data_IF_175279093111
#
_entry.id   IF_175279093111
#
_cell.length_a   1.000
_cell.length_b   1.000
_cell.length_c   1.000
_cell.angle_alpha   90.00
_cell.angle_beta   90.00
_cell.angle_gamma   90.00
#
_symmetry.space_group_name_H-M   'P 1'
#
loop_
_entity.id
_entity.type
_entity.pdbx_description
1 polymer ?
#
# COMPACT_ATOMS: atom_id res chain seq x y z
N UNK A 1 -7.65 2.38 -96.56
CA UNK A 1 -6.91 1.79 -96.56
C UNK A 1 -6.08 1.21 -95.11
N UNK A 2 -5.64 -0.35 -96.02
CA UNK A 2 -4.75 -0.90 -94.25
C UNK A 2 -3.66 -0.63 -93.83
N UNK A 3 -2.94 -0.48 -92.51
CA UNK A 3 -1.77 -0.97 -92.40
C UNK A 3 -2.01 -1.46 -91.01
N UNK A 4 -1.05 -2.33 -91.08
CA UNK A 4 -1.06 -3.30 -89.54
C UNK A 4 0.54 -2.82 -88.64
N UNK A 5 0.71 -3.54 -87.76
CA UNK A 5 1.29 -2.63 -86.30
C UNK A 5 2.73 -2.78 -85.88
N UNK A 6 3.46 -2.25 -85.37
CA UNK A 6 3.56 -3.63 -84.27
C UNK A 6 3.97 -3.41 -82.79
N UNK A 7 4.40 -4.76 -81.99
CA UNK A 7 4.59 -5.32 -81.33
C UNK A 7 5.06 -4.19 -79.88
N UNK A 8 4.69 -5.14 -78.77
CA UNK A 8 5.21 -4.79 -77.30
C UNK A 8 7.07 -4.57 -76.92
N UNK A 9 6.85 -3.76 -75.74
CA UNK A 9 7.92 -5.06 -75.22
C UNK A 9 7.24 -4.53 -73.59
N UNK A 10 7.25 -5.56 -73.37
CA UNK A 10 7.14 -6.40 -71.35
C UNK A 10 8.25 -6.03 -70.90
N UNK A 11 8.36 -6.08 -69.67
CA UNK A 11 9.02 -5.49 -68.42
C UNK A 11 9.00 -5.41 -67.11
N UNK A 12 8.90 -6.23 -66.15
CA UNK A 12 8.54 -5.87 -64.90
C UNK A 12 9.34 -4.51 -64.20
N UNK A 13 8.77 -4.10 -63.01
CA UNK A 13 9.69 -3.96 -62.30
C UNK A 13 8.80 -4.09 -60.81
N UNK A 14 8.90 -4.51 -59.75
CA UNK A 14 8.59 -4.55 -58.41
C UNK A 14 8.90 -3.17 -57.27
N UNK A 15 7.87 -2.57 -57.29
CA UNK A 15 7.95 -1.28 -56.73
C UNK A 15 7.44 -1.16 -55.16
N UNK A 16 8.28 -2.22 -54.30
CA UNK A 16 7.78 -2.42 -53.20
C UNK A 16 7.80 -0.98 -52.15
N UNK A 17 5.97 -0.82 -51.62
CA UNK A 17 5.90 0.16 -50.92
C UNK A 17 6.89 -0.36 -49.45
N UNK A 18 7.31 0.81 -48.69
CA UNK A 18 8.03 0.39 -47.08
C UNK A 18 6.58 0.50 -46.77
N UNK A 19 5.98 -0.28 -46.22
CA UNK A 19 5.32 -0.37 -44.58
C UNK A 19 5.67 -0.40 -43.78
N UNK A 20 5.91 1.13 -42.99
CA UNK A 20 5.95 1.62 -42.20
C UNK A 20 4.96 1.11 -40.86
N UNK A 21 4.92 -0.30 -41.07
CA UNK A 21 4.54 -0.93 -39.56
C UNK A 21 4.95 -0.22 -38.24
N UNK A 22 3.73 0.49 -37.92
CA UNK A 22 3.62 0.71 -36.57
C UNK A 22 3.73 0.33 -35.65
N UNK A 23 4.92 -0.45 -35.30
CA UNK A 23 5.52 -1.54 -34.41
C UNK A 23 5.12 -0.84 -32.87
N UNK A 24 4.06 -0.90 -32.69
CA UNK A 24 3.89 -0.34 -31.14
C UNK A 24 5.07 -1.21 -30.64
N UNK A 25 5.21 -0.48 -29.59
CA UNK A 25 6.44 -1.11 -28.34
C UNK A 25 5.65 -2.41 -27.82
N UNK A 26 6.00 -3.46 -27.76
CA UNK A 26 5.40 -4.71 -26.27
C UNK A 26 5.65 -4.17 -25.93
N UNK A 27 4.70 -4.23 -24.51
CA UNK A 27 5.28 -3.92 -23.01
C UNK A 27 5.99 -5.02 -22.32
N UNK A 28 6.65 -6.37 -23.27
CA UNK A 28 7.13 -7.20 -23.06
C UNK A 28 8.38 -7.35 -22.05
N UNK A 29 9.09 -5.92 -22.28
CA UNK A 29 10.79 -6.03 -21.65
C UNK A 29 11.65 -5.27 -21.35
N UNK A 30 10.97 -4.68 -19.71
CA UNK A 30 11.38 -4.07 -19.41
C UNK A 30 12.53 -5.14 -18.55
N UNK A 31 13.44 -4.63 -18.21
CA UNK A 31 14.38 -5.29 -18.07
C UNK A 31 14.09 -5.55 -16.28
N UNK A 32 13.84 -7.20 -16.18
CA UNK A 32 13.00 -7.76 -15.22
C UNK A 32 14.44 -7.62 -14.65
N UNK A 33 14.70 -6.89 -13.64
CA UNK A 33 15.94 -7.23 -12.37
C UNK A 33 15.30 -8.56 -11.89
N UNK A 34 16.45 -9.03 -12.35
CA UNK A 34 16.51 -10.59 -11.72
C UNK A 34 16.51 -10.58 -9.88
N UNK A 35 15.90 -10.09 -9.15
CA UNK A 35 15.79 -9.59 -8.19
C UNK A 35 15.93 -11.39 -7.53
N UNK A 36 16.98 -11.63 -6.78
CA UNK A 36 16.77 -13.07 -6.28
C UNK A 36 15.45 -13.83 -5.52
N UNK A 37 14.49 -14.32 -6.34
CA UNK A 37 13.90 -15.29 -5.71
C UNK A 37 14.46 -15.67 -4.13
N UNK A 38 13.82 -14.97 -3.16
CA UNK A 38 14.49 -15.63 -1.98
C UNK A 38 14.50 -14.38 -0.94
N UNK A 39 14.81 -12.73 -1.41
CA UNK A 39 14.91 -11.35 -0.49
C UNK A 39 13.65 -11.33 0.28
N UNK A 40 13.44 -12.44 1.86
CA UNK A 40 12.35 -11.99 2.36
C UNK A 40 12.62 -11.10 3.06
N UNK A 41 14.22 -10.53 3.57
CA UNK A 41 14.81 -9.84 3.70
C UNK A 41 15.26 -8.09 3.52
N UNK A 42 13.94 -7.31 3.20
CA UNK A 42 14.88 -5.63 2.50
C UNK A 42 15.29 -4.81 3.24
N UNK A 43 16.58 -4.82 3.10
CA UNK A 43 17.57 -4.00 3.74
C UNK A 43 17.45 -2.71 3.03
N UNK A 44 17.01 -1.63 4.14
CA UNK A 44 17.04 -0.22 4.22
C UNK A 44 17.96 0.90 4.72
N UNK A 45 18.84 1.79 3.78
CA UNK A 45 19.75 2.26 4.46
C UNK A 45 19.35 3.22 4.88
N UNK A 46 18.59 3.54 6.24
CA UNK A 46 18.12 4.03 6.73
C UNK A 46 18.47 3.83 8.59
N UNK A 47 18.59 4.74 9.49
CA UNK A 47 18.61 4.44 10.68
C UNK A 47 17.52 4.20 11.61
N UNK A 48 16.42 5.34 11.26
CA UNK A 48 15.15 4.64 12.06
C UNK A 48 14.14 4.86 11.38
N UNK A 49 12.80 3.52 11.53
CA UNK A 49 11.85 4.03 10.62
C UNK A 49 10.94 4.95 11.77
N UNK A 50 10.81 6.33 10.88
CA UNK A 50 9.92 6.85 11.23
C UNK A 50 8.10 6.40 11.11
N UNK A 51 7.55 6.90 11.65
CA UNK A 51 5.61 6.89 11.69
C UNK A 51 5.28 6.88 10.42
N UNK A 52 5.87 7.70 9.61
CA UNK A 52 5.69 8.82 8.14
C UNK A 52 5.83 7.57 6.87
N UNK A 53 7.21 6.83 6.89
CA UNK A 53 7.94 5.78 6.77
C UNK A 53 7.41 4.68 6.87
N UNK A 54 7.06 4.12 8.09
CA UNK A 54 6.03 2.86 8.33
C UNK A 54 5.01 2.88 7.66
N UNK A 55 4.13 3.97 7.48
CA UNK A 55 2.99 4.31 7.01
C UNK A 55 3.24 4.02 5.27
N UNK A 56 3.86 4.57 4.33
CA UNK A 56 4.03 4.90 3.25
C UNK A 56 4.73 3.41 2.96
N UNK A 57 5.67 2.11 3.66
CA UNK A 57 6.26 1.12 3.54
C UNK A 57 4.66 0.08 3.42
N UNK A 58 3.97 0.22 4.44
CA UNK A 58 2.50 -0.57 4.62
C UNK A 58 1.87 -0.26 3.41
N UNK A 59 1.12 0.96 3.03
CA UNK A 59 0.55 1.11 1.51
C UNK A 59 1.51 0.63 0.59
N UNK A 60 2.46 0.69 0.15
CA UNK A 60 3.56 0.22 -0.30
C UNK A 60 3.45 -1.26 -0.69
N UNK A 61 3.31 -1.81 0.20
CA UNK A 61 3.34 -3.67 0.64
C UNK A 61 1.91 -3.84 0.24
N UNK A 62 1.34 -3.27 0.72
CA UNK A 62 -0.64 -3.55 0.58
C UNK A 62 -0.93 -3.01 -1.02
N UNK A 63 -0.89 -1.71 -1.88
CA UNK A 63 -0.89 -1.79 -3.41
C UNK A 63 -0.30 -2.80 -3.71
N UNK A 64 1.07 -3.64 -3.90
CA UNK A 64 2.08 -4.44 -4.48
C UNK A 64 1.28 -5.69 -4.00
N UNK A 65 0.91 -5.99 -3.18
CA UNK A 65 0.39 -7.35 -2.43
C UNK A 65 -1.62 -7.54 -3.81
N UNK A 66 -1.87 -5.99 -3.61
CA UNK A 66 -2.95 -6.28 -4.14
C UNK A 66 -2.97 -6.57 -5.65
N UNK A 67 -1.73 -5.58 -6.53
CA UNK A 67 -1.52 -6.15 -7.78
C UNK A 67 -1.54 -7.69 -8.28
N UNK A 68 -0.05 -8.07 -7.40
CA UNK A 68 0.31 -9.28 -7.68
C UNK A 68 -0.31 -10.27 -7.24
N UNK A 69 -1.14 -10.22 -6.24
CA UNK A 69 -2.56 -11.62 -5.68
C UNK A 69 -3.57 -11.07 -6.77
N UNK A 70 -3.62 -10.52 -8.19
CA UNK A 70 -4.93 -10.37 -8.71
C UNK A 70 -5.93 -9.96 -8.27
N UNK A 71 -5.95 -9.06 -6.98
CA UNK A 71 -6.93 -8.62 -6.44
C UNK A 71 -7.84 -7.00 -7.47
N UNK A 72 -6.37 -6.21 -8.16
CA UNK A 72 -6.54 -5.22 -8.95
C UNK A 72 -6.02 -5.54 -10.32
N UNK A 73 -6.27 -5.19 -11.39
CA UNK A 73 -6.42 -5.30 -12.59
C UNK A 73 -4.88 -4.66 -13.08
N UNK A 74 -4.25 -3.68 -12.29
CA UNK A 74 -2.99 -2.88 -12.95
C UNK A 74 -2.78 -2.59 -11.62
N UNK A 75 -1.37 -1.62 -11.64
CA UNK A 75 -0.92 -0.91 -10.03
C UNK A 75 -2.14 -0.07 -10.07
N UNK A 76 -1.81 0.50 -8.88
CA UNK A 76 -2.85 1.73 -7.86
C UNK A 76 -2.66 3.01 -8.94
N UNK A 77 -1.20 2.93 -8.98
CA UNK A 77 -0.67 3.74 -9.89
C UNK A 77 -1.24 4.52 -11.06
N UNK A 78 -1.26 3.59 -11.93
CA UNK A 78 -1.55 2.66 -13.16
C UNK A 78 -3.55 3.76 -12.80
N UNK A 79 -3.84 2.74 -11.94
CA UNK A 79 -5.35 3.32 -11.98
C UNK A 79 -5.51 4.81 -12.18
N UNK A 80 -5.10 5.20 -10.98
CA UNK A 80 -4.81 7.11 -10.90
C UNK A 80 -4.93 7.81 -12.25
N UNK A 81 -4.29 7.13 -12.71
CA UNK A 81 -3.98 7.96 -14.41
C UNK A 81 -5.48 7.50 -15.82
N UNK A 82 -5.21 6.57 -15.39
CA UNK A 82 -7.07 5.87 -16.29
C UNK A 82 -7.62 7.13 -15.87
N UNK A 83 -8.50 8.28 -16.96
CA UNK A 83 -9.55 8.67 -16.59
C UNK A 83 -10.77 7.98 -16.43
N UNK A 84 -12.08 8.73 -16.16
CA UNK A 84 -13.09 8.37 -16.40
C UNK A 84 -13.36 7.98 -17.91
N UNK A 85 -12.64 7.89 -18.71
CA UNK A 85 -12.74 7.39 -20.25
C UNK A 85 -13.66 6.02 -20.07
N UNK A 86 -13.15 4.94 -19.56
CA UNK A 86 -14.05 3.42 -19.33
C UNK A 86 -15.37 3.47 -19.98
N UNK A 87 -15.47 2.59 -20.75
CA UNK A 87 -17.35 2.17 -21.57
C UNK A 87 -17.93 1.68 -19.97
N UNK A 88 -17.06 1.21 -18.83
CA UNK A 88 -17.48 0.41 -17.87
C UNK A 88 -17.70 1.37 -16.69
N UNK A 89 -19.35 2.10 -16.31
CA UNK A 89 -19.62 2.55 -15.62
C UNK A 89 -19.23 2.12 -14.07
N UNK A 90 -19.37 0.63 -14.01
CA UNK A 90 -19.53 -0.41 -12.74
C UNK A 90 -17.72 -0.12 -12.55
N UNK A 91 -17.14 -0.38 -13.47
CA UNK A 91 -15.76 -0.77 -12.91
C UNK A 91 -15.35 0.43 -12.51
N UNK A 92 -15.41 1.55 -13.15
CA UNK A 92 -15.66 3.07 -12.62
C UNK A 92 -15.56 3.41 -11.63
N UNK A 93 -16.09 2.97 -10.50
CA UNK A 93 -17.19 3.42 -9.72
C UNK A 93 -16.08 2.43 -8.68
N UNK A 94 -15.90 0.78 -9.17
CA UNK A 94 -15.27 0.44 -8.02
C UNK A 94 -13.76 0.61 -8.18
N UNK A 95 -12.78 1.43 -8.98
CA UNK A 95 -12.16 1.88 -8.82
C UNK A 95 -11.82 2.96 -8.19
N UNK A 96 -13.15 3.90 -8.19
CA UNK A 96 -12.93 5.05 -7.17
C UNK A 96 -13.27 4.74 -6.29
N UNK A 97 -14.50 3.94 -5.54
CA UNK A 97 -14.11 3.30 -4.19
C UNK A 97 -13.26 2.77 -3.60
N UNK A 98 -12.28 2.03 -4.38
CA UNK A 98 -11.18 1.37 -3.79
C UNK A 98 -9.70 2.60 -3.26
N UNK A 99 -9.52 3.51 -4.19
CA UNK A 99 -8.44 4.76 -4.40
C UNK A 99 -9.05 5.15 -2.80
N UNK A 100 -10.45 5.35 -2.72
CA UNK A 100 -11.03 6.44 -1.55
C UNK A 100 -10.36 5.54 -0.57
N UNK A 101 -10.78 4.34 -0.38
CA UNK A 101 -10.64 3.40 0.71
C UNK A 101 -9.19 3.51 0.96
N UNK A 102 -8.27 3.31 0.00
CA UNK A 102 -6.62 3.39 -0.06
C UNK A 102 -6.38 4.76 0.62
N UNK A 103 -6.73 6.18 0.35
CA UNK A 103 -6.75 7.25 0.70
C UNK A 103 -6.76 7.44 2.36
N UNK A 104 -8.03 6.85 2.45
CA UNK A 104 -8.59 6.88 4.13
C UNK A 104 -7.72 6.13 4.94
N UNK A 105 -7.48 4.99 4.29
CA UNK A 105 -6.28 4.01 5.05
C UNK A 105 -4.87 4.60 5.28
N UNK A 106 -4.56 5.71 4.38
CA UNK A 106 -3.26 6.01 4.33
C UNK A 106 -3.07 6.97 5.57
N UNK A 107 -4.24 7.85 5.51
CA UNK A 107 -4.73 8.56 6.93
C UNK A 107 -4.03 8.18 7.91
N UNK A 108 -5.41 7.12 8.31
CA UNK A 108 -5.29 6.56 9.35
C UNK A 108 -3.87 5.41 9.56
N UNK A 109 -3.19 5.16 8.61
CA UNK A 109 -1.70 4.46 8.93
C UNK A 109 -0.78 5.44 9.61
N UNK A 110 -0.91 6.48 9.48
CA UNK A 110 0.26 8.01 9.71
C UNK A 110 -0.13 7.70 10.82
N UNK A 111 -1.30 8.27 11.62
CA UNK A 111 -1.69 7.88 12.80
C UNK A 111 -1.79 7.47 14.11
N UNK A 112 -2.08 5.83 13.14
CA UNK A 112 -1.94 4.62 13.95
C UNK A 112 -0.33 4.68 14.30
N UNK A 113 0.78 4.56 13.23
CA UNK A 113 2.12 4.59 13.78
C UNK A 113 2.86 5.34 14.46
N UNK A 114 2.11 6.36 14.94
CA UNK A 114 2.51 7.50 15.68
C UNK A 114 2.22 7.33 17.51
N UNK A 115 0.67 6.82 17.38
CA UNK A 115 0.00 6.04 18.52
C UNK A 115 0.58 4.30 18.94
N UNK A 116 1.01 4.14 17.84
CA UNK A 116 2.01 2.64 18.15
C UNK A 116 3.29 2.95 18.64
N UNK A 117 3.62 3.73 17.98
CA UNK A 117 5.16 4.57 18.92
C UNK A 117 4.89 4.42 20.03
N UNK A 118 4.48 5.62 20.75
CA UNK A 118 3.74 5.61 21.77
C UNK A 118 3.29 4.75 22.68
N UNK A 119 2.75 3.78 22.14
CA UNK A 119 2.39 2.50 23.10
C UNK A 119 2.99 1.54 23.29
N UNK A 120 4.31 1.28 22.68
CA UNK A 120 5.23 0.88 22.34
C UNK A 120 6.53 1.24 22.89
N UNK A 121 6.36 2.84 23.49
CA UNK A 121 7.15 3.22 24.13
C UNK A 121 7.53 3.14 26.10
N UNK A 122 5.93 3.69 26.23
CA UNK A 122 5.57 2.79 27.59
C UNK A 122 6.26 1.60 27.94
N UNK A 123 6.58 0.44 26.77
CA UNK A 123 6.67 -0.74 27.57
C UNK A 123 8.34 -0.72 28.05
N UNK A 124 8.86 -0.34 27.42
CA UNK A 124 10.25 -0.33 27.22
C UNK A 124 11.00 0.59 28.69
N UNK A 125 10.89 0.44 29.97
CA UNK A 125 11.51 1.79 30.51
C UNK A 125 12.62 1.41 31.52
N UNK A 126 13.77 1.89 31.44
CA UNK A 126 14.08 3.06 30.95
C UNK A 126 13.89 3.52 29.23
N UNK A 127 13.11 4.30 28.60
CA UNK A 127 13.71 4.13 27.20
C UNK A 127 15.17 5.24 26.96
N UNK A 128 15.87 4.95 26.39
CA UNK A 128 17.18 5.53 25.91
C UNK A 128 16.97 5.96 24.50
N UNK A 129 17.70 7.62 24.84
CA UNK A 129 17.61 8.06 23.32
C UNK A 129 17.82 7.06 22.08
N UNK A 130 16.76 7.14 21.20
CA UNK A 130 16.96 6.28 20.14
C UNK A 130 16.61 5.15 20.08
N UNK A 131 15.52 4.53 21.07
CA UNK A 131 15.17 3.20 21.32
C UNK A 131 14.44 2.89 19.58
N UNK A 132 14.47 1.98 19.26
CA UNK A 132 13.92 1.15 18.15
C UNK A 132 13.06 0.53 18.58
N UNK A 133 11.88 0.15 17.74
CA UNK A 133 10.93 -0.75 18.36
C UNK A 133 10.18 -1.93 16.82
N UNK A 134 9.88 -3.60 17.25
CA UNK A 134 9.58 -3.94 16.43
C UNK A 134 7.96 -4.25 15.78
N UNK A 135 7.77 -3.98 14.67
CA UNK A 135 6.18 -3.96 14.78
C UNK A 135 5.83 -4.72 13.36
N UNK A 136 4.63 -5.77 13.47
CA UNK A 136 4.03 -6.38 12.61
C UNK A 136 3.20 -6.20 12.01
N UNK A 137 2.66 -6.07 10.63
CA UNK A 137 1.11 -6.00 9.93
C UNK A 137 0.68 -6.93 9.02
N UNK A 138 -0.13 -7.55 9.20
CA UNK A 138 -0.08 -8.97 8.43
C UNK A 138 -1.70 -8.52 7.53
N UNK A 139 -1.45 -8.87 6.10
CA UNK A 139 -1.83 -8.51 5.10
C UNK A 139 -3.10 -10.09 4.27
N UNK A 140 -4.05 -10.36 4.83
CA UNK A 140 -4.91 -11.21 4.47
C UNK A 140 -5.95 -10.92 3.19
N UNK A 141 -6.05 -11.98 2.42
CA UNK A 141 -6.86 -12.28 0.67
C UNK A 141 -8.03 -13.22 1.42
N UNK A 142 -9.11 -12.60 1.32
CA UNK A 142 -10.24 -13.94 1.78
C UNK A 142 -10.66 -13.45 2.73
N UNK A 143 -11.82 -14.61 3.39
CA UNK A 143 -12.43 -14.29 4.79
C UNK A 143 -11.29 -14.17 6.03
N UNK A 144 -11.93 -13.74 7.05
CA UNK A 144 -10.97 -12.88 7.98
C UNK A 144 -11.05 -13.89 9.40
N UNK A 145 -11.73 -15.53 8.97
CA UNK A 145 -11.81 -16.64 10.21
C UNK A 145 -10.29 -16.97 10.28
N UNK A 146 -9.23 -16.62 9.80
CA UNK A 146 -7.57 -17.07 9.44
C UNK A 146 -7.37 -18.07 9.17
N UNK A 147 -8.13 -18.35 8.23
CA UNK A 147 -8.13 -19.59 7.22
C UNK A 147 -7.78 -18.82 5.95
N UNK A 148 -7.49 -17.78 5.68
CA UNK A 148 -7.22 -17.55 4.37
C UNK A 148 -5.84 -18.18 4.04
N UNK A 149 -6.11 -18.59 2.58
CA UNK A 149 -4.78 -19.20 2.05
C UNK A 149 -3.66 -18.40 1.49
N UNK A 150 -4.09 -16.97 1.62
CA UNK A 150 -2.78 -16.11 1.16
C UNK A 150 -2.65 -14.90 2.07
N UNK A 151 -1.57 -15.03 2.74
CA UNK A 151 -1.42 -14.15 3.70
C UNK A 151 0.02 -13.84 3.66
N UNK A 152 0.44 -12.21 3.95
CA UNK A 152 1.59 -11.04 3.86
C UNK A 152 2.09 -10.75 5.07
N UNK A 153 3.01 -10.92 6.14
CA UNK A 153 3.29 -10.95 7.03
C UNK A 153 4.41 -10.04 7.09
N UNK A 154 4.43 -8.37 6.91
CA UNK A 154 5.48 -7.43 6.98
C UNK A 154 5.65 -7.22 8.29
N UNK A 155 7.20 -7.54 8.59
CA UNK A 155 7.33 -7.01 9.86
C UNK A 155 8.72 -6.08 9.79
N UNK A 156 8.53 -5.10 10.59
CA UNK A 156 9.24 -3.56 10.04
C UNK A 156 10.18 -3.56 11.61
N UNK A 157 11.74 -3.53 11.49
CA UNK A 157 12.32 -3.59 12.30
C UNK A 157 13.19 -2.11 12.34
N UNK A 158 13.31 -1.46 13.20
CA UNK A 158 13.50 -0.17 13.68
C UNK A 158 12.84 0.54 13.68
N UNK A 159 11.29 0.83 14.47
CA UNK A 159 10.12 1.84 14.39
C UNK A 159 10.73 2.48 15.67
N UNK A 160 10.81 3.74 15.06
CA UNK A 160 11.36 5.22 16.06
C UNK A 160 10.40 5.20 17.31
N UNK A 161 10.64 4.78 18.40
CA UNK A 161 9.89 4.91 19.70
C UNK A 161 9.75 6.07 20.34
N UNK A 162 8.77 7.10 20.47
CA UNK A 162 8.42 8.46 20.81
C UNK A 162 7.33 8.08 21.98
N UNK A 163 7.79 8.47 23.33
CA UNK A 163 6.82 9.11 24.59
C UNK A 163 6.34 10.22 24.66
N UNK A 164 5.29 10.29 23.82
CA UNK A 164 4.98 11.59 23.54
C UNK A 164 3.77 12.35 25.02
N UNK A 165 3.61 11.01 26.09
CA UNK A 165 3.41 12.06 27.17
C UNK A 165 4.33 12.71 27.91
N UNK A 166 5.67 12.30 27.50
CA UNK A 166 6.76 12.80 28.22
C UNK A 166 7.43 14.16 28.34
N UNK A 167 6.66 14.48 26.59
CA UNK A 167 7.24 15.73 25.71
C UNK A 167 6.54 16.45 26.41
N UNK A 168 5.36 16.76 26.88
CA UNK A 168 4.36 17.31 27.19
C UNK A 168 5.19 18.10 28.77
N UNK A 169 5.52 17.33 29.55
CA UNK A 169 6.19 17.99 30.90
C UNK A 169 7.26 19.25 30.38
N UNK A 170 6.85 20.34 30.95
CA UNK A 170 7.39 21.42 30.26
C UNK A 170 8.56 21.37 31.01
N UNK A 171 9.80 22.05 30.50
CA UNK A 171 11.12 22.04 31.06
C UNK A 171 11.16 23.66 32.08
N UNK A 172 10.94 22.46 33.63
CA UNK A 172 10.36 23.23 34.54
C UNK A 172 11.73 24.17 35.11
N UNK A 173 11.46 25.10 34.32
CA UNK A 173 12.34 26.74 35.53
C UNK A 173 12.71 26.22 36.26
N UNK A 174 14.21 25.64 36.17
CA UNK A 174 15.09 25.82 37.11
C UNK A 174 15.85 27.64 36.70
N UNK A 175 14.60 28.37 37.05
CA UNK A 175 15.09 29.87 37.33
C UNK A 175 14.63 30.01 38.78
N UNK A 176 15.85 29.88 39.29
CA UNK A 176 15.80 30.17 41.00
C UNK A 176 15.86 31.27 40.75
N UNK A 177 15.31 31.78 42.06
CA UNK A 177 14.91 33.25 42.58
C UNK A 177 13.81 34.30 42.13
N UNK A 178 12.71 34.37 42.47
CA UNK A 178 12.60 35.33 43.62
C UNK A 178 11.43 35.14 44.82
N UNK A 179 11.73 35.03 45.47
CA UNK A 179 10.48 35.16 46.52
C UNK A 179 9.72 36.80 46.23
N UNK A 180 9.13 37.15 46.46
CA UNK A 180 8.47 38.40 46.85
C UNK A 180 6.92 39.06 46.26
N UNK A 181 6.00 39.30 46.97
CA UNK A 181 4.97 40.10 47.03
C UNK A 181 3.86 39.82 46.45
N UNK A 182 2.92 39.42 47.22
CA UNK A 182 1.45 40.14 47.64
C UNK A 182 0.19 40.45 46.63
N UNK A 183 -0.85 39.82 46.77
CA UNK A 183 -2.01 40.72 46.33
C UNK A 183 -2.45 41.05 45.69
N UNK A 184 -3.46 40.13 44.49
CA UNK A 184 -4.83 41.04 44.65
C UNK A 184 -5.95 39.78 44.46
N UNK A 185 -7.09 39.98 45.25
CA UNK A 185 -8.64 38.86 45.17
C UNK A 185 -9.14 39.69 44.38
N UNK A 186 -10.42 39.20 44.09
CA UNK A 186 -11.25 39.33 43.05
C UNK A 186 -11.51 38.17 41.79
N UNK A 187 -12.34 37.59 41.79
CA UNK A 187 -13.80 37.62 41.69
C UNK A 187 -14.42 37.98 40.51
N UNK A 188 -14.76 37.61 39.10
CA UNK A 188 -16.02 37.68 38.16
C UNK A 188 -15.79 36.86 37.05
N UNK A 189 -17.10 35.59 37.42
CA UNK A 189 -18.43 35.92 37.12
C UNK A 189 -18.71 34.96 35.34
N UNK A 190 -19.21 34.11 35.26
CA UNK A 190 -19.83 33.95 34.32
C UNK A 190 -19.67 33.60 32.41
N UNK A 191 -19.78 32.15 32.22
CA UNK A 191 -21.10 31.77 31.31
C UNK A 191 -20.69 31.01 30.74
N UNK A 192 -22.45 30.59 30.75
CA UNK A 192 -22.54 29.11 30.40
C UNK A 192 -22.74 28.75 28.49
N UNK A 193 -21.90 27.84 28.49
CA UNK A 193 -22.42 27.37 27.17
C UNK A 193 -22.99 25.83 26.79
N UNK A 194 -24.26 25.99 27.17
CA UNK A 194 -24.78 24.57 26.65
C UNK A 194 -25.14 24.63 25.25
N UNK A 195 -24.38 23.69 24.58
CA UNK A 195 -24.01 23.22 23.45
C UNK A 195 -25.40 22.28 22.97
N UNK A 196 -26.16 21.94 22.50
CA UNK A 196 -27.19 21.29 22.39
C UNK A 196 -26.51 21.21 20.68
N UNK A 197 -26.59 19.75 20.93
CA UNK A 197 -26.42 19.30 19.31
C UNK A 197 -27.55 18.50 19.26
N UNK A 198 -28.12 19.15 18.30
CA UNK A 198 -29.75 18.94 17.73
C UNK A 198 -29.84 17.24 17.59
N UNK A 199 -30.73 16.61 18.26
CA UNK A 199 -31.15 15.52 17.41
C UNK A 199 -31.75 15.71 16.06
N UNK A 200 -31.14 14.51 15.49
CA UNK A 200 -31.53 14.73 13.72
C UNK A 200 -31.94 12.85 13.70
N UNK A 201 -33.62 12.96 14.20
CA UNK A 201 -34.31 11.56 13.51
C UNK A 201 -35.00 11.67 12.00
N UNK A 202 -33.65 10.88 11.55
CA UNK A 202 -33.98 10.83 10.15
C UNK A 202 -34.89 8.98 9.81
N UNK A 203 -36.08 9.49 9.88
CA UNK A 203 -37.10 8.29 9.57
C UNK A 203 -36.97 7.64 8.46
N UNK A 204 -37.93 6.40 8.14
CA UNK A 204 -38.25 6.02 7.45
C UNK A 204 -37.66 5.14 6.33
N UNK A 205 -37.69 3.95 6.33
CA UNK A 205 -38.59 3.34 5.93
C UNK A 205 -38.64 3.03 4.29
N UNK A 206 -38.45 1.73 4.28
CA UNK A 206 -38.69 0.65 2.76
C UNK A 206 -38.56 -1.05 2.98
N UNK A 207 -39.44 -1.55 3.11
CA UNK A 207 -39.47 -2.71 3.62
C UNK A 207 -39.84 -3.00 1.79
N UNK A 208 -39.02 -3.39 1.33
CA UNK A 208 -38.72 -3.72 -0.31
C UNK A 208 -38.81 -5.78 -0.16
N UNK A 209 -40.29 -5.73 0.11
CA UNK A 209 -40.51 -7.30 -0.33
C UNK A 209 -41.12 -7.81 -1.68
N UNK A 210 -39.78 -7.97 -2.43
CA UNK A 210 -40.27 -9.19 -3.70
C UNK A 210 -39.26 -10.34 -3.50
N UNK A 211 -40.82 -11.51 -3.18
CA UNK A 211 -40.84 -12.85 -3.90
C UNK A 211 -41.58 -12.61 -5.10
N UNK A 212 -40.97 -13.17 -5.87
CA UNK A 212 -41.34 -14.16 -6.98
C UNK A 212 -40.72 -14.81 -8.13
N UNK A 213 -41.02 -15.82 -8.20
CA UNK A 213 -40.28 -16.92 -9.27
C UNK A 213 -40.75 -16.21 -10.88
N UNK A 214 -39.43 -16.77 -11.82
CA UNK A 214 -39.97 -17.06 -12.87
C UNK A 214 -38.35 -18.26 -13.41
N UNK A 215 -38.47 -19.01 -13.82
CA UNK A 215 -39.15 -20.24 -14.88
C UNK A 215 -38.04 -19.75 -16.04
N UNK A 216 -37.15 -20.98 -16.07
CA UNK A 216 -36.53 -21.34 -17.54
C UNK A 216 -37.16 -20.90 -18.79
N UNK A 217 -36.55 -19.92 -20.03
CA UNK A 217 -36.49 -20.52 -21.28
C UNK A 217 -35.25 -20.11 -21.62
N UNK A 218 -34.85 -21.40 -22.06
CA UNK A 218 -34.33 -22.34 -23.37
C UNK A 218 -34.23 -21.13 -24.42
N UNK A 219 -33.71 -20.75 -25.06
CA UNK A 219 -34.01 -19.42 -27.10
C UNK A 219 -32.73 -19.92 -27.60
N UNK A 220 -32.26 -21.19 -28.16
CA UNK A 220 -30.98 -20.90 -29.08
C UNK A 220 -30.96 -19.83 -30.29
N UNK A 221 -30.06 -19.66 -30.89
CA UNK A 221 -29.79 -18.00 -31.56
C UNK A 221 -30.25 -18.59 -33.15
N UNK A 222 -30.16 -17.09 -34.15
CA UNK A 222 -30.22 -17.22 -35.23
C UNK A 222 -29.60 -15.78 -36.01
N UNK A 223 -29.00 -15.68 -36.73
CA UNK A 223 -28.26 -14.95 -37.63
C UNK A 223 -28.28 -13.70 -38.39
N UNK A 224 -27.72 -12.72 -38.30
CA UNK A 224 -27.58 -12.21 -39.48
C UNK A 224 -28.74 -10.90 -40.42
N UNK A 225 -28.78 -9.87 -41.66
CA UNK A 225 -27.26 -10.04 -42.09
C UNK A 225 -26.75 -8.16 -41.94
N UNK A 226 -25.88 -7.53 -42.81
CA UNK A 226 -25.56 -6.43 -42.92
C UNK A 226 -26.14 -5.26 -43.20
N UNK A 227 -25.88 -4.32 -43.30
CA UNK A 227 -25.39 -3.05 -44.16
C UNK A 227 -25.14 -1.90 -43.96
N UNK A 228 -24.08 -1.13 -44.20
CA UNK A 228 -23.50 0.28 -44.99
C UNK A 228 -24.23 1.45 -43.65
N UNK A 229 -23.46 2.70 -43.50
CA UNK A 229 -22.72 3.50 -44.41
C UNK A 229 -21.88 4.54 -43.59
N UNK A 230 -20.73 4.93 -44.30
CA UNK A 230 -20.87 6.35 -44.62
C UNK A 230 -19.75 7.33 -43.96
N UNK A 231 -18.57 7.26 -43.90
CA UNK A 231 -17.54 8.63 -44.43
C UNK A 231 -17.71 9.96 -43.32
N UNK A 232 -16.98 10.28 -42.65
CA UNK A 232 -16.19 11.42 -42.72
C UNK A 232 -15.19 11.68 -41.44
N UNK A 233 -13.72 11.90 -41.98
CA UNK A 233 -13.05 13.33 -42.39
C UNK A 233 -12.64 14.28 -41.14
N UNK A 234 -10.95 14.07 -41.18
CA UNK A 234 -10.58 15.64 -40.67
C UNK A 234 -8.85 14.76 -40.02
N UNK A 235 -8.36 15.60 -41.15
CA UNK A 235 -7.01 15.64 -40.79
C UNK A 235 -6.34 16.61 -40.17
N UNK A 236 -5.56 16.30 -38.99
CA UNK A 236 -4.71 17.43 -38.65
C UNK A 236 -3.51 17.20 -38.74
N UNK A 237 -2.60 17.46 -39.89
CA UNK A 237 -0.90 17.08 -39.74
C UNK A 237 -0.22 18.41 -39.08
N UNK A 238 0.40 18.01 -38.14
CA UNK A 238 1.67 19.69 -37.88
C UNK A 238 2.80 18.72 -38.14
N UNK A 239 3.22 19.27 -39.15
CA UNK A 239 5.32 19.19 -39.32
C UNK A 239 5.26 20.30 -38.36
N UNK A 240 6.56 20.14 -37.95
CA UNK A 240 7.25 21.60 -38.10
C UNK A 240 8.98 20.86 -37.96
N UNK A 241 9.60 21.12 -38.68
CA UNK A 241 10.72 21.59 -38.71
C UNK A 241 12.19 20.81 -38.26
N UNK A 242 12.77 19.91 -39.44
CA UNK A 242 14.49 19.46 -39.37
C UNK A 242 14.74 20.56 -38.88
N UNK A 243 16.10 20.68 -38.28
CA UNK A 243 17.10 21.44 -38.35
C UNK A 243 18.64 20.62 -38.74
N UNK A 244 19.24 20.91 -39.46
CA UNK A 244 20.08 20.18 -39.92
C UNK A 244 21.66 21.14 -39.70
N UNK A 245 22.86 20.51 -39.31
CA UNK A 245 24.24 20.96 -38.89
C UNK A 245 24.95 21.09 -37.94
N UNK A 246 25.51 19.45 -37.90
CA UNK A 246 27.37 19.56 -37.60
C UNK A 246 27.55 20.91 -37.41
N UNK A 247 28.17 20.91 -35.75
CA UNK A 247 29.37 21.66 -35.83
C UNK A 247 30.64 21.21 -34.83
N UNK A 248 31.81 20.79 -35.38
CA UNK A 248 32.51 19.89 -34.83
C UNK A 248 33.03 21.44 -33.37
N UNK A 249 32.49 20.66 -32.15
CA UNK A 249 32.91 20.88 -31.32
C UNK A 249 34.24 20.66 -30.41
N UNK A 250 35.21 21.95 -30.08
CA UNK A 250 36.33 21.51 -29.65
C UNK A 250 36.65 21.07 -28.40
N UNK A 251 37.45 19.60 -28.85
CA UNK A 251 37.56 18.78 -27.62
C UNK A 251 37.93 19.59 -26.49
N UNK A 252 36.87 19.94 -25.55
CA UNK A 252 37.19 20.65 -24.11
C UNK A 252 37.44 19.06 -23.51
N UNK A 253 39.14 18.78 -22.74
CA UNK A 253 38.84 18.38 -21.94
C UNK A 253 37.68 18.29 -20.90
N UNK A 254 37.03 16.96 -20.68
CA UNK A 254 35.96 17.69 -19.41
C UNK A 254 37.04 16.97 -18.44
N UNK A 255 37.00 17.53 -17.09
CA UNK A 255 37.52 16.91 -15.97
C UNK A 255 36.54 15.39 -15.79
N UNK A 256 37.69 15.02 -14.96
CA UNK A 256 37.21 13.41 -14.77
C UNK A 256 35.62 13.51 -14.24
N UNK A 257 34.44 13.06 -14.83
CA UNK A 257 33.38 13.00 -14.71
C UNK A 257 33.23 12.00 -13.60
N UNK A 258 32.71 12.58 -12.08
CA UNK A 258 32.36 11.93 -11.30
C UNK A 258 31.26 11.71 -11.72
N UNK A 259 31.46 9.86 -11.76
CA UNK A 259 30.02 9.19 -12.10
C UNK A 259 28.70 9.87 -11.08
N UNK A 260 27.56 10.35 -11.93
CA UNK A 260 26.67 10.52 -11.43
C UNK A 260 26.29 9.85 -10.40
N UNK A 261 26.48 10.15 -8.84
CA UNK A 261 26.05 9.40 -7.67
C UNK A 261 24.41 8.89 -7.78
N UNK A 262 24.14 8.10 -8.48
CA UNK A 262 22.84 7.83 -8.60
C UNK A 262 22.43 8.07 -6.87
N UNK A 263 20.97 9.23 -6.79
CA UNK A 263 20.29 8.66 -5.51
C UNK A 263 20.17 7.73 -5.11
N UNK A 264 20.10 7.18 -3.50
CA UNK A 264 19.63 5.90 -3.21
C UNK A 264 18.50 5.37 -3.77
N UNK A 265 18.06 4.22 -3.87
CA UNK A 265 16.88 3.78 -4.18
C UNK A 265 15.89 4.03 -3.28
N UNK A 266 14.51 4.40 -3.52
CA UNK A 266 13.53 4.79 -2.56
C UNK A 266 13.23 3.42 -2.04
N UNK A 267 13.34 3.60 -0.23
CA UNK A 267 12.67 2.09 -0.02
C UNK A 267 11.57 1.48 -0.30
N UNK A 268 10.55 2.33 -0.81
CA UNK A 268 9.37 1.91 -1.10
C UNK A 268 9.50 1.16 -2.53
N UNK A 269 9.96 1.75 -3.20
CA UNK A 269 10.31 0.83 -4.75
C UNK A 269 11.17 -0.15 -4.09
N UNK A 270 11.66 -0.31 -3.43
CA UNK A 270 13.05 -1.53 -3.36
C UNK A 270 11.92 -2.71 -2.49
N UNK A 271 10.91 -2.10 -2.00
CA UNK A 271 10.01 -3.42 -0.83
C UNK A 271 8.99 -3.83 -2.28
N UNK A 272 8.55 -3.07 -3.11
CA UNK A 272 7.39 -3.20 -4.31
C UNK A 272 8.15 -4.01 -5.20
N UNK A 273 9.97 -3.84 -5.75
CA UNK A 273 10.47 -4.77 -6.59
C UNK A 273 10.85 -6.24 -5.80
N UNK A 274 10.71 -6.09 -4.40
CA UNK A 274 10.55 -7.40 -3.63
C UNK A 274 9.37 -8.08 -3.76
N UNK A 275 8.14 -7.25 -3.74
CA UNK A 275 7.15 -8.30 -3.77
C UNK A 275 6.53 -8.50 -5.04
N UNK A 276 7.36 -8.02 -6.50
CA UNK A 276 6.95 -8.74 -7.46
C UNK A 276 7.32 -10.30 -8.14
N UNK A 277 8.37 -10.48 -7.15
CA UNK A 277 8.49 -12.30 -6.89
C UNK A 277 7.31 -12.84 -6.48
N UNK A 278 6.64 -12.62 -5.69
CA UNK A 278 5.46 -13.07 -5.65
C UNK A 278 4.77 -13.97 -6.44
N UNK A 279 4.49 -14.85 -6.64
CA UNK A 279 3.77 -16.05 -7.62
C UNK A 279 2.57 -14.80 -7.48
N UNK A 280 2.23 -14.60 -8.99
CA UNK A 280 0.82 -14.24 -9.18
C UNK A 280 0.14 -15.31 -9.31
N UNK A 281 -0.88 -15.83 -8.41
CA UNK A 281 -1.78 -16.32 -8.28
C UNK A 281 -3.33 -15.53 -8.56
N UNK A 282 -3.45 -16.22 -9.40
CA UNK A 282 -5.15 -15.69 -10.46
C UNK A 282 -6.75 -16.02 -9.14
N UNK A 283 -6.39 -15.33 -8.01
CA UNK A 283 -7.29 -15.92 -6.94
C UNK A 283 -8.61 -14.69 -7.51
N UNK A 284 -10.06 -15.26 -7.37
CA UNK A 284 -11.02 -14.29 -7.61
C UNK A 284 -10.80 -12.92 -6.92
N UNK A 285 -11.28 -11.90 -6.93
CA UNK A 285 -11.25 -10.74 -6.10
C UNK A 285 -11.67 -10.64 -4.58
N UNK A 286 -11.40 -11.05 -3.95
CA UNK A 286 -11.85 -10.64 -2.42
C UNK A 286 -11.78 -9.86 -2.05
N UNK A 287 -12.41 -9.83 0.02
CA UNK A 287 -12.04 -8.98 0.79
C UNK A 287 -10.69 -9.54 1.48
N UNK A 288 -10.23 -7.93 1.27
CA UNK A 288 -8.80 -7.73 1.96
C UNK A 288 -8.53 -7.43 3.20
N UNK A 289 -8.39 -7.95 4.29
CA UNK A 289 -7.96 -7.11 5.69
C UNK A 289 -6.95 -7.14 6.09
N UNK A 290 -6.27 -6.24 6.87
CA UNK A 290 -4.97 -5.47 7.26
C UNK A 290 -5.35 -5.89 8.99
N UNK A 291 -4.39 -6.52 9.79
CA UNK A 291 -4.26 -6.47 11.05
C UNK A 291 -2.93 -5.84 11.25
N UNK A 292 -2.78 -5.34 12.60
CA UNK A 292 -1.77 -4.99 13.19
C UNK A 292 -1.63 -5.42 14.23
N UNK A 293 -0.05 -5.79 14.62
CA UNK A 293 0.33 -6.33 16.47
C UNK A 293 0.25 -5.58 17.02
N UNK A 294 -0.36 -5.13 17.94
CA UNK A 294 0.26 -4.28 19.13
C UNK A 294 -0.35 -4.15 20.39
N UNK A 295 -0.07 -3.44 21.47
CA UNK A 295 -0.50 -3.58 22.75
C UNK A 295 -1.41 -3.70 23.13
N UNK A 296 -2.18 -3.86 24.47
CA UNK A 296 -3.21 -3.67 24.64
C UNK A 296 -4.17 -2.53 24.68
N UNK A 297 -3.30 -1.79 25.12
CA UNK A 297 -3.80 -0.55 25.46
C UNK A 297 -3.11 0.51 24.27
N UNK A 298 -3.23 -0.07 23.03
CA UNK A 298 -3.11 0.53 21.59
C UNK A 298 -4.50 1.15 21.68
N UNK A 299 -4.98 1.99 21.68
CA UNK A 299 -6.80 2.48 20.99
C UNK A 299 -6.21 3.73 19.68
N UNK A 300 -7.19 3.26 18.74
CA UNK A 300 -7.26 3.71 17.65
C UNK A 300 -8.81 3.77 17.28
N UNK A 301 -9.43 5.24 16.82
CA UNK A 301 -11.04 4.59 16.16
C UNK A 301 -11.31 3.83 15.12
N UNK A 302 -9.81 3.68 14.11
CA UNK A 302 -9.66 2.83 13.07
C UNK A 302 -9.95 1.42 13.04
N UNK A 303 -9.55 0.86 14.38
CA UNK A 303 -8.81 -0.32 14.53
C UNK A 303 -9.32 -1.00 15.79
N UNK A 304 -10.24 -2.41 15.80
CA UNK A 304 -10.63 -2.98 16.33
C UNK A 304 -10.04 -4.44 16.68
N UNK A 305 -9.64 -4.32 18.15
CA UNK A 305 -9.29 -5.32 18.64
C UNK A 305 -9.66 -7.06 18.67
N UNK A 306 -8.58 -7.57 17.85
CA UNK A 306 -9.33 -9.37 18.01
C UNK A 306 -9.03 -10.23 18.60
N UNK A 307 -9.06 -10.13 19.78
CA UNK A 307 -8.57 -11.09 20.99
C UNK A 307 -8.89 -12.64 20.50
N UNK A 308 -10.16 -12.72 20.33
CA UNK A 308 -10.08 -14.20 19.89
C UNK A 308 -9.40 -14.49 18.57
N UNK A 309 -8.59 -13.69 17.63
CA UNK A 309 -7.50 -13.96 16.84
C UNK A 309 -5.96 -14.31 17.19
N UNK A 310 -6.00 -13.75 18.22
CA UNK A 310 -4.24 -13.45 18.98
C UNK A 310 -3.76 -14.87 18.81
N UNK A 311 -4.24 -15.89 19.40
CA UNK A 311 -3.87 -17.03 19.69
C UNK A 311 -3.18 -18.10 18.61
N UNK A 312 -3.99 -17.42 17.45
CA UNK A 312 -4.11 -18.58 15.91
C UNK A 312 -3.32 -17.70 15.01
N UNK A 313 -3.31 -16.30 14.92
CA UNK A 313 -2.56 -15.90 14.09
C UNK A 313 -1.08 -15.52 14.59
N UNK A 314 -0.80 -15.81 16.18
CA UNK A 314 0.91 -15.56 16.81
C UNK A 314 1.44 -17.07 15.85
N UNK A 315 0.53 -18.08 16.61
CA UNK A 315 0.96 -19.54 16.00
C UNK A 315 0.81 -19.66 14.86
N UNK A 316 0.40 -18.92 13.82
CA UNK A 316 0.83 -19.16 12.27
C UNK A 316 2.07 -18.39 11.79
N UNK A 317 2.33 -17.06 12.31
CA UNK A 317 2.87 -15.92 11.76
C UNK A 317 4.46 -16.48 12.43
N UNK A 318 4.64 -16.75 13.49
CA UNK A 318 5.51 -16.60 14.46
C UNK A 318 6.13 -18.25 14.59
N UNK A 319 5.45 -19.39 14.45
CA UNK A 319 5.29 -20.41 14.68
C UNK A 319 5.09 -20.87 16.67
N UNK A 320 4.59 -21.54 16.88
CA UNK A 320 5.11 -22.31 18.15
C UNK A 320 5.89 -22.91 18.20
N UNK A 321 7.05 -22.75 19.03
CA UNK A 321 8.42 -23.40 19.49
C UNK A 321 8.18 -24.96 20.25
N UNK A 322 6.56 -25.47 20.46
CA UNK A 322 5.85 -26.15 20.96
C UNK A 322 6.08 -27.59 20.08
N UNK A 323 6.59 -28.87 20.97
CA UNK A 323 6.42 -29.67 20.32
C UNK A 323 5.25 -30.67 19.96
N UNK A 324 4.50 -30.95 18.22
CA UNK A 324 3.69 -31.15 17.64
C UNK A 324 2.33 -31.03 17.47
N UNK A 325 2.15 -30.37 16.44
CA UNK A 325 0.83 -30.53 15.74
C UNK A 325 1.61 -30.30 13.55
N UNK A 326 1.20 -31.60 13.23
CA UNK A 326 1.58 -31.93 11.96
C UNK A 326 0.50 -31.29 10.97
N UNK A 327 -0.09 -30.45 11.51
CA UNK A 327 -1.50 -29.64 10.86
C UNK A 327 -0.51 -28.81 9.54
N UNK A 328 -0.46 -28.98 8.16
CA UNK A 328 -0.13 -28.43 7.33
C UNK A 328 -0.88 -27.13 7.00
N UNK A 329 -0.56 -26.30 8.31
CA UNK A 329 -1.27 -24.91 7.73
C UNK A 329 -0.24 -23.93 6.59
N UNK A 330 -0.55 -23.64 5.85
CA UNK A 330 0.24 -22.56 4.92
C UNK A 330 0.79 -21.35 5.93
N UNK A 331 2.68 -21.36 5.85
CA UNK A 331 2.88 -20.65 6.31
C UNK A 331 2.55 -18.78 5.36
N UNK A 332 2.33 -17.74 6.39
CA UNK A 332 2.40 -16.44 5.81
C UNK A 332 3.62 -16.24 4.74
N UNK A 333 3.42 -15.57 3.76
CA UNK A 333 4.70 -15.25 3.14
C UNK A 333 5.33 -14.07 4.09
N UNK A 334 6.21 -14.18 4.39
CA UNK A 334 7.22 -12.97 5.56
C UNK A 334 8.03 -12.30 4.38
N UNK A 335 7.77 -10.72 4.57
CA UNK A 335 8.95 -9.96 4.70
C UNK A 335 9.25 -9.19 5.53
N UNK A 336 10.48 -9.18 5.97
CA UNK A 336 11.45 -8.41 6.74
C UNK A 336 12.19 -7.50 6.63
N UNK A 337 11.74 -5.98 6.59
CA UNK A 337 12.15 -4.93 6.46
C UNK A 337 13.17 -5.08 7.53
N UNK A 338 14.85 -4.50 7.37
CA UNK A 338 15.64 -4.52 8.26
C UNK A 338 16.20 -3.18 7.71
N UNK A 339 16.33 -2.24 8.92
CA UNK A 339 17.35 -0.75 8.77
C UNK A 339 18.89 -1.27 8.57
N UNK A 340 19.67 -0.04 8.05
CA UNK A 340 21.16 -0.47 7.73
C UNK A 340 21.86 -0.75 9.11
N UNK A 341 21.37 -0.06 10.09
CA UNK A 341 22.41 -0.05 11.59
C UNK A 341 21.66 -1.54 12.33
N UNK A 342 22.50 -2.28 12.08
CA UNK A 342 22.11 -3.24 13.36
C UNK A 342 21.74 -2.38 14.68
N UNK A 343 20.88 -3.01 15.46
CA UNK A 343 20.52 -2.41 17.01
C UNK A 343 21.75 -2.28 17.47
N UNK A 344 22.52 -0.59 17.73
CA UNK A 344 23.62 -0.98 18.67
C UNK A 344 24.14 -1.56 19.91
N UNK A 345 22.42 -1.80 20.62
CA UNK A 345 22.42 -2.92 21.59
C UNK A 345 21.91 -3.93 20.78
N UNK A 346 23.14 -5.34 21.05
CA UNK A 346 22.52 -6.77 20.84
C UNK A 346 21.67 -7.01 21.70
N UNK A 347 20.43 -7.83 20.79
CA UNK A 347 19.34 -8.18 21.17
C UNK A 347 19.33 -8.32 22.63
N UNK A 348 18.36 -8.19 23.74
CA UNK A 348 18.85 -8.15 25.33
C UNK A 348 18.72 -9.25 25.67
N UNK A 349 19.69 -10.05 26.16
CA UNK A 349 19.75 -11.09 26.22
C UNK A 349 19.02 -11.94 27.26
N UNK A 350 18.01 -12.60 27.67
CA UNK A 350 16.97 -13.12 28.14
C UNK A 350 17.26 -12.53 29.44
N UNK A 351 16.46 -11.01 29.83
CA UNK A 351 16.75 -10.18 31.27
C UNK A 351 15.99 -11.09 31.81
N UNK A 352 17.32 -11.38 33.26
CA UNK A 352 16.18 -12.06 34.54
C UNK A 352 14.96 -11.31 34.50
N UNK A 353 13.96 -12.00 34.84
CA UNK A 353 12.72 -11.21 34.81
C UNK A 353 12.61 -11.14 36.07
N UNK A 354 12.84 -9.85 36.43
CA UNK A 354 12.44 -9.20 37.82
C UNK A 354 11.35 -9.28 38.17
N UNK A 355 11.00 -10.25 39.21
CA UNK A 355 9.95 -10.50 39.68
C UNK A 355 8.63 -9.27 39.72
N UNK A 356 8.05 -9.07 38.55
CA UNK A 356 6.63 -7.98 38.48
C UNK A 356 6.44 -7.90 39.40
N UNK A 357 6.65 -6.45 39.78
CA UNK A 357 5.93 -5.81 40.83
C UNK A 357 4.15 -5.34 40.48
N UNK A 358 3.36 -6.00 39.86
CA UNK A 358 2.12 -5.62 39.87
C UNK A 358 1.48 -6.74 38.61
N UNK A 359 0.60 -7.91 38.83
CA UNK A 359 0.65 -8.52 37.58
C UNK A 359 -0.31 -8.22 37.03
N UNK A 360 -1.09 -6.72 37.13
CA UNK A 360 -1.68 -6.37 36.27
C UNK A 360 -0.76 -5.46 35.23
N UNK A 361 -0.32 -5.28 35.22
CA UNK A 361 0.84 -4.30 33.80
C UNK A 361 1.29 -5.92 32.96
N UNK A 362 1.84 -6.70 33.29
CA UNK A 362 2.29 -7.64 32.11
C UNK A 362 0.83 -8.40 31.39
N UNK A 363 -0.26 -8.15 31.70
CA UNK A 363 -1.56 -8.48 31.24
C UNK A 363 -1.92 -7.29 29.86
N UNK A 364 -1.57 -6.23 30.40
CA UNK A 364 -1.69 -4.67 29.12
C UNK A 364 -0.94 -4.80 28.39
N UNK A 365 0.87 -5.63 28.24
CA UNK A 365 1.46 -5.84 27.59
C UNK A 365 1.55 -6.87 26.59
N UNK A 366 0.37 -7.70 26.74
CA UNK A 366 0.20 -8.25 26.06
C UNK A 366 -0.30 -8.20 24.60
N UNK A 367 0.41 -8.81 23.45
CA UNK A 367 0.08 -8.11 22.36
C UNK A 367 -0.76 -8.63 21.60
N UNK A 368 -1.82 -8.04 20.97
CA UNK A 368 -2.87 -8.26 20.58
C UNK A 368 -3.14 -7.57 19.01
N UNK A 369 -3.95 -9.03 18.20
CA UNK A 369 -3.81 -8.92 16.84
C UNK A 369 -5.32 -7.42 16.72
N UNK A 370 -5.22 -6.47 15.52
CA UNK A 370 -6.53 -5.42 15.79
C UNK A 370 -6.35 -5.30 14.11
N UNK A 371 -7.61 -5.42 13.88
CA UNK A 371 -7.82 -5.34 12.50
C UNK A 371 -8.67 -4.11 11.76
N UNK A 372 -8.02 -3.12 11.07
CA UNK A 372 -8.67 -2.34 10.72
C UNK A 372 -10.44 -2.19 9.45
N UNK A 373 -11.24 -1.15 10.07
CA UNK A 373 -12.14 -1.65 10.07
C UNK A 373 -12.83 -1.30 9.11
N UNK A 374 -12.04 -0.58 7.92
CA UNK A 374 -12.73 0.01 6.89
C UNK A 374 -12.61 -1.35 6.03
N UNK A 375 -13.15 -1.26 4.87
CA UNK A 375 -13.52 -2.44 3.53
C UNK A 375 -13.02 -2.09 2.58
N UNK A 376 -11.76 -2.81 2.67
CA UNK A 376 -10.70 -3.07 1.35
C UNK A 376 -11.23 -3.99 0.48
N UNK A 377 -11.63 -4.21 -0.72
CA UNK A 377 -12.40 -5.11 -1.43
C UNK A 377 -11.50 -5.05 -3.21
N UNK A 378 -10.90 -6.23 -3.59
CA UNK A 378 -10.33 -5.97 -5.03
C UNK A 378 -11.76 -6.10 -6.01
N UNK A 379 -11.32 -6.17 -7.47
CA UNK A 379 -11.88 -6.21 -8.34
C UNK A 379 -11.18 -6.55 -9.77
N UNK A 380 -11.34 -6.80 -10.92
CA UNK A 380 -10.69 -7.64 -11.75
C UNK A 380 -11.30 -6.86 -13.17
N UNK A 381 -12.72 -6.27 -13.31
CA UNK A 381 -12.99 -5.65 -14.36
C UNK A 381 -12.53 -4.41 -15.03
N UNK A 382 -11.82 -4.15 -16.06
CA UNK A 382 -11.38 -2.62 -16.71
C UNK A 382 -12.77 -2.30 -17.35
#
# INVERSE_FOLDING_TARGET
MHLRPPSLPSTPSSQASPSTALTTPSPASLPRVLVPSGLRDVRIPVERIDAQLAARMVMTTLESVLYVKGQVPMSIQQMNFIGESGKNARAAKKRVELLQTLDILSSHLSTTFVQLSAALARRTTPLEEGETGRTHVLITLGPPSGLSKERVLLELEGLELKDWARLVEPESESESVSEEDDSNEEEEEEEDATSECSDLEASEDEESDERDQSEEREVSPTPQPELADSLSSASSSRESSLSPLNSPCPIRTQPPQRAPQRPPPDPARMLALALINLNQTSTPPTRVHLLLRAPRRFEHVSWEPRQNLTRALDGACFGFEGPVSKIKKSEPERVTVITSHPPSTPPPGPVPSTPPNSASEEEEDEPLWFEWTGKLQGFMEI
#
